data_IF_377546095574
#
_entry.id   IF_377546095574
#
_cell.length_a   1.000
_cell.length_b   1.000
_cell.length_c   1.000
_cell.angle_alpha   90.00
_cell.angle_beta   90.00
_cell.angle_gamma   90.00
#
_symmetry.space_group_name_H-M   'P 1'
#
loop_
_entity.id
_entity.type
_entity.pdbx_description
1 polymer ?
#
# COMPACT_ATOMS: atom_id res chain seq x y z
N UNK A 1 74.72 -10.27 -18.40
CA UNK A 1 73.91 -9.00 -18.90
C UNK A 1 72.76 -9.57 -19.16
N UNK A 2 72.03 -9.54 -18.22
CA UNK A 2 70.64 -10.32 -17.90
C UNK A 2 69.27 -8.68 -17.99
N UNK A 3 68.51 -8.27 -18.93
CA UNK A 3 67.66 -7.88 -18.29
C UNK A 3 66.21 -8.05 -17.63
N UNK A 4 66.01 -7.74 -16.56
CA UNK A 4 65.16 -7.61 -15.82
C UNK A 4 63.92 -7.05 -16.22
N UNK A 5 62.52 -7.75 -16.69
CA UNK A 5 61.51 -6.96 -17.21
C UNK A 5 60.77 -6.65 -16.19
N UNK A 6 60.36 -5.34 -16.22
CA UNK A 6 59.29 -4.66 -15.62
C UNK A 6 57.94 -5.21 -15.27
N UNK A 7 57.63 -5.59 -14.50
CA UNK A 7 56.51 -6.23 -14.26
C UNK A 7 55.64 -5.17 -13.79
N UNK A 8 54.94 -4.31 -14.58
CA UNK A 8 54.23 -3.31 -14.16
C UNK A 8 52.81 -3.62 -13.73
N UNK A 9 52.55 -3.65 -12.29
CA UNK A 9 51.34 -4.21 -11.47
C UNK A 9 49.90 -3.52 -12.35
N UNK A 10 49.51 -3.77 -13.08
CA UNK A 10 48.15 -3.24 -12.85
C UNK A 10 46.76 -3.14 -11.90
N UNK A 11 46.86 -1.75 -11.20
CA UNK A 11 46.41 -1.98 -10.14
C UNK A 11 45.13 -2.17 -10.57
N UNK A 12 44.32 -2.90 -9.69
CA UNK A 12 43.02 -3.34 -9.94
C UNK A 12 42.29 -2.18 -9.27
N UNK A 13 41.73 -1.50 -10.74
CA UNK A 13 40.51 -0.73 -10.55
C UNK A 13 39.60 -0.99 -9.50
N UNK A 14 39.84 -0.26 -8.09
CA UNK A 14 38.93 -0.81 -6.90
C UNK A 14 37.29 -0.41 -7.08
N UNK A 15 36.63 -1.30 -7.07
CA UNK A 15 34.89 -0.84 -7.27
C UNK A 15 34.59 0.11 -6.51
N UNK A 16 33.84 0.77 -6.54
CA UNK A 16 33.65 1.81 -4.92
C UNK A 16 33.24 0.77 -3.72
N UNK A 17 33.86 1.12 -2.62
CA UNK A 17 33.38 0.20 -1.77
C UNK A 17 31.72 0.28 -1.47
N UNK A 18 31.22 -0.72 -1.41
CA UNK A 18 29.52 -0.75 -1.74
C UNK A 18 29.31 -0.02 -0.32
N UNK A 19 28.21 1.03 -0.49
CA UNK A 19 27.71 1.88 0.72
C UNK A 19 28.05 0.92 2.07
N UNK A 20 28.28 1.76 3.30
CA UNK A 20 28.51 1.07 4.12
C UNK A 20 27.35 0.92 5.29
N UNK A 21 26.28 0.38 4.89
CA UNK A 21 24.55 0.11 5.69
C UNK A 21 24.32 -0.67 6.23
N UNK A 22 23.74 -1.61 7.24
CA UNK A 22 23.44 -3.43 7.74
C UNK A 22 22.81 -3.47 6.63
N UNK A 23 21.45 -2.59 6.11
CA UNK A 23 20.41 -3.02 5.43
C UNK A 23 20.88 -1.84 4.03
N UNK A 24 20.45 -2.81 3.16
CA UNK A 24 20.83 -2.53 1.57
C UNK A 24 19.87 -3.07 0.62
N UNK A 25 19.45 -2.06 -0.37
CA UNK A 25 18.55 -2.69 -1.57
C UNK A 25 19.39 -2.75 -2.89
N UNK A 26 19.44 -4.24 -3.06
CA UNK A 26 20.23 -5.12 -4.47
C UNK A 26 19.34 -4.95 -5.44
N UNK A 27 19.70 -4.03 -6.59
CA UNK A 27 18.65 -4.65 -7.60
C UNK A 27 19.53 -5.64 -8.66
N UNK A 28 18.13 -6.63 -8.31
CA UNK A 28 18.64 -8.08 -9.18
C UNK A 28 18.26 -7.90 -10.15
N UNK A 29 17.67 -6.84 -11.20
CA UNK A 29 17.48 -6.71 -12.89
C UNK A 29 16.45 -7.46 -12.99
N UNK A 30 15.83 -7.36 -14.25
CA UNK A 30 14.86 -8.10 -14.85
C UNK A 30 13.50 -8.10 -14.53
N UNK A 31 13.66 -6.59 -13.35
CA UNK A 31 12.21 -6.51 -12.91
C UNK A 31 10.97 -5.76 -14.27
N UNK A 32 11.72 -4.95 -15.18
CA UNK A 32 10.98 -4.76 -16.04
C UNK A 32 10.19 -5.91 -16.66
N UNK A 33 10.85 -7.44 -17.72
CA UNK A 33 10.82 -8.03 -17.82
C UNK A 33 9.57 -8.76 -17.27
N UNK A 34 9.73 -9.02 -15.88
CA UNK A 34 8.86 -9.72 -14.73
C UNK A 34 7.88 -8.83 -14.85
N UNK A 35 7.59 -7.55 -14.55
CA UNK A 35 6.13 -7.01 -14.83
C UNK A 35 5.62 -6.78 -16.06
N UNK A 36 5.71 -7.35 -16.95
CA UNK A 36 5.51 -7.50 -18.64
C UNK A 36 4.86 -8.53 -18.61
N UNK A 37 5.72 -9.61 -18.31
CA UNK A 37 4.97 -11.00 -18.47
C UNK A 37 3.67 -11.21 -17.21
N UNK A 38 4.16 -10.72 -16.13
CA UNK A 38 3.09 -10.59 -15.34
C UNK A 38 1.76 -9.64 -15.80
N UNK A 39 1.55 -9.12 -16.34
CA UNK A 39 0.71 -8.32 -16.61
C UNK A 39 0.12 -8.85 -17.99
N UNK A 40 0.79 -9.40 -18.89
CA UNK A 40 0.52 -10.32 -20.08
C UNK A 40 -0.57 -11.64 -19.55
N UNK A 41 0.37 -12.65 -18.62
CA UNK A 41 -0.38 -13.48 -18.30
C UNK A 41 -1.92 -13.40 -17.28
N UNK A 42 -1.91 -12.23 -16.89
CA UNK A 42 -2.88 -11.70 -16.40
C UNK A 42 -3.76 -11.71 -17.03
N UNK A 43 -3.67 -10.43 -17.79
CA UNK A 43 -4.45 -10.55 -19.13
C UNK A 43 -5.71 -11.67 -19.74
N UNK A 44 -4.07 -12.71 -20.35
CA UNK A 44 -4.66 -13.49 -20.71
C UNK A 44 -5.64 -14.85 -19.71
N UNK A 45 -5.43 -14.45 -18.41
CA UNK A 45 -6.12 -15.75 -17.74
C UNK A 45 -7.20 -14.62 -17.32
N UNK A 46 -7.51 -13.46 -17.77
CA UNK A 46 -8.85 -13.10 -17.49
C UNK A 46 -8.16 -12.41 -15.49
N UNK A 47 -7.61 -12.33 -15.50
CA UNK A 47 -6.86 -11.95 -14.15
C UNK A 47 -6.91 -13.04 -13.15
N UNK A 48 -6.47 -14.24 -13.41
CA UNK A 48 -6.79 -15.03 -12.42
C UNK A 48 -5.22 -15.89 -12.38
N UNK A 49 -4.41 -14.93 -12.76
CA UNK A 49 -2.67 -15.10 -12.38
C UNK A 49 -2.25 -14.18 -11.74
N UNK A 50 -2.67 -13.19 -11.73
CA UNK A 50 -2.34 -12.03 -10.07
C UNK A 50 -1.94 -12.56 -9.15
N UNK A 51 -2.65 -13.59 -8.84
CA UNK A 51 -2.29 -14.56 -7.55
C UNK A 51 -0.27 -15.04 -7.59
N UNK A 52 -0.31 -15.49 -9.05
CA UNK A 52 1.18 -16.13 -8.82
C UNK A 52 2.11 -14.90 -9.50
N UNK A 53 1.69 -13.84 -10.07
CA UNK A 53 1.84 -12.30 -10.40
C UNK A 53 2.65 -11.93 -9.12
N UNK A 54 1.76 -11.50 -8.07
CA UNK A 54 2.24 -11.10 -7.07
C UNK A 54 2.93 -11.67 -6.09
N UNK A 55 2.54 -13.11 -6.14
CA UNK A 55 3.94 -14.05 -5.03
C UNK A 55 5.53 -14.05 -5.86
N UNK A 56 5.31 -13.86 -7.16
CA UNK A 56 6.69 -13.57 -8.28
C UNK A 56 7.54 -12.63 -7.52
N UNK A 57 6.36 -11.06 -7.72
CA UNK A 57 6.79 -9.91 -7.21
C UNK A 57 7.43 -9.81 -6.00
N UNK A 58 6.73 -10.59 -4.88
CA UNK A 58 7.42 -10.40 -3.40
C UNK A 58 8.45 -11.08 -3.23
N UNK A 59 9.07 -12.23 -4.17
CA UNK A 59 9.83 -12.49 -4.04
C UNK A 59 10.96 -12.13 -4.62
N UNK A 60 10.45 -10.88 -5.93
CA UNK A 60 11.49 -10.29 -6.31
C UNK A 60 11.76 -9.14 -5.49
N UNK A 61 11.34 -8.48 -4.70
CA UNK A 61 11.24 -7.67 -3.63
C UNK A 61 12.33 -7.82 -2.42
N UNK A 62 11.46 -9.10 -1.81
CA UNK A 62 12.30 -10.01 -0.72
C UNK A 62 13.94 -10.04 -0.94
N UNK A 63 13.85 -11.06 -2.08
CA UNK A 63 15.57 -10.99 -2.65
C UNK A 63 16.15 -10.01 -3.17
N UNK A 64 15.56 -8.52 -3.08
CA UNK A 64 16.47 -7.40 -3.06
C UNK A 64 16.44 -6.61 -1.84
N UNK A 65 16.16 -6.69 -0.92
CA UNK A 65 16.50 -6.66 0.39
C UNK A 65 17.45 -7.25 1.15
N UNK A 66 18.49 -7.00 0.93
CA UNK A 66 20.02 -7.49 1.93
C UNK A 66 19.98 -6.84 3.27
N UNK A 67 20.19 -7.43 4.48
CA UNK A 67 20.03 -7.26 5.78
C UNK A 67 21.46 -8.08 6.02
N UNK A 68 22.52 -7.69 6.93
CA UNK A 68 23.96 -7.53 7.30
C UNK A 68 23.91 -8.73 5.55
N UNK A 69 24.36 -8.62 4.64
CA UNK A 69 24.75 -9.33 3.63
C UNK A 69 24.00 -10.30 3.26
N UNK A 70 22.91 -10.79 4.03
CA UNK A 70 21.80 -11.91 3.07
C UNK A 70 20.69 -11.27 2.58
N UNK A 71 19.92 -12.15 1.76
CA UNK A 71 18.37 -11.63 1.30
C UNK A 71 17.76 -11.99 2.45
N UNK A 72 16.86 -11.17 2.06
CA UNK A 72 15.08 -11.72 2.65
C UNK A 72 14.75 -13.16 1.38
N UNK A 73 13.77 -13.87 2.19
CA UNK A 73 13.45 -14.84 1.32
C UNK A 73 11.42 -14.90 1.64
N UNK A 74 11.12 -14.69 0.35
CA UNK A 74 9.69 -14.87 0.41
C UNK A 74 9.23 -16.47 -0.06
N UNK A 75 8.39 -17.09 0.72
CA UNK A 75 8.38 -18.75 0.56
C UNK A 75 6.88 -18.77 0.26
N UNK A 76 6.11 -17.56 0.43
CA UNK A 76 4.58 -18.12 -0.08
C UNK A 76 4.17 -18.19 -1.53
N UNK A 77 3.60 -19.21 -2.04
CA UNK A 77 3.11 -19.37 -3.32
C UNK A 77 1.75 -18.53 -3.73
N UNK A 78 1.61 -18.40 -4.98
CA UNK A 78 0.35 -17.90 -5.84
C UNK A 78 -1.09 -18.73 -5.22
N UNK A 79 -0.72 -20.37 -5.50
CA UNK A 79 -1.77 -21.34 -4.88
C UNK A 79 -2.39 -21.06 -3.64
N UNK A 80 -1.89 -20.40 -3.12
CA UNK A 80 -2.35 -20.24 -1.27
C UNK A 80 -2.92 -18.81 -1.67
N UNK A 81 -2.57 -17.54 -2.31
CA UNK A 81 -3.29 -16.38 -2.32
C UNK A 81 -4.51 -17.16 -3.29
N UNK A 82 -4.79 -17.62 -4.07
CA UNK A 82 -6.05 -17.89 -4.68
C UNK A 82 -6.74 -19.20 -4.10
N UNK A 83 -6.51 -20.10 -3.20
CA UNK A 83 -7.33 -20.51 -1.91
C UNK A 83 -7.72 -19.25 -1.59
N UNK A 84 -6.54 -18.91 -0.75
CA UNK A 84 -7.60 -17.59 0.06
C UNK A 84 -8.46 -16.26 -0.42
N UNK A 85 -8.19 -16.08 -1.77
CA UNK A 85 -9.33 -14.99 -2.68
C UNK A 85 -10.41 -16.21 -2.05
N UNK A 86 -10.48 -17.79 -2.68
CA UNK A 86 -12.07 -17.84 -3.18
C UNK A 86 -12.40 -18.43 -1.53
N UNK A 87 -11.98 -18.57 -0.68
CA UNK A 87 -12.45 -18.32 0.64
C UNK A 87 -12.97 -17.09 0.84
N UNK A 88 -12.47 -16.21 0.45
CA UNK A 88 -12.81 -14.83 0.36
C UNK A 88 -14.60 -14.58 -0.20
N UNK A 89 -14.17 -14.65 -1.29
CA UNK A 89 -15.40 -15.27 -2.23
C UNK A 89 -16.65 -15.68 -2.09
N UNK A 90 -16.12 -16.81 -1.57
CA UNK A 90 -17.38 -17.79 -0.55
C UNK A 90 -18.21 -16.89 0.49
N UNK A 91 -17.26 -16.14 1.50
CA UNK A 91 -17.61 -15.20 2.31
C UNK A 91 -18.54 -14.15 2.26
N UNK A 92 -17.93 -13.50 0.70
CA UNK A 92 -18.40 -11.84 0.10
C UNK A 92 -19.65 -12.22 -0.47
N UNK A 93 -19.83 -13.25 -1.32
CA UNK A 93 -20.44 -13.89 -2.17
C UNK A 93 -22.05 -13.66 -1.47
N UNK A 94 -22.31 -14.48 -0.43
CA UNK A 94 -23.80 -14.43 0.32
C UNK A 94 -24.11 -13.10 1.07
N UNK A 95 -22.52 -12.31 1.73
CA UNK A 95 -22.49 -10.94 2.00
C UNK A 95 -23.40 -10.15 1.24
N UNK A 96 -22.51 -9.89 -0.08
CA UNK A 96 -22.98 -9.09 -1.49
C UNK A 96 -24.81 -9.62 -1.59
N UNK A 97 -25.32 -10.93 -1.65
CA UNK A 97 -26.39 -11.00 -1.96
C UNK A 97 -27.34 -10.15 -0.81
N UNK A 98 -27.05 -10.40 0.21
CA UNK A 98 -27.83 -9.47 1.20
C UNK A 98 -27.75 -8.53 1.15
N UNK A 99 -26.62 -7.62 1.08
CA UNK A 99 -26.58 -6.56 0.88
C UNK A 99 -27.68 -6.23 -0.66
N UNK A 100 -27.62 -6.63 -1.74
CA UNK A 100 -28.39 -6.45 -3.04
C UNK A 100 -30.22 -6.24 -2.56
N UNK A 101 -30.28 -7.48 -1.88
CA UNK A 101 -31.58 -7.91 -1.15
C UNK A 101 -32.26 -6.54 -0.29
N UNK A 102 -31.56 -6.40 0.72
CA UNK A 102 -31.36 -5.22 1.20
C UNK A 102 -31.74 -4.36 0.81
N UNK A 103 -31.43 -3.54 -0.87
CA UNK A 103 -31.44 -2.57 -1.54
C UNK A 103 -33.28 -2.54 -1.94
N UNK A 104 -33.84 -3.49 -1.89
CA UNK A 104 -34.93 -3.81 -2.47
C UNK A 104 -36.08 -3.06 -1.30
N UNK A 105 -36.17 -2.62 -0.18
CA UNK A 105 -36.39 -1.69 0.76
C UNK A 105 -36.09 -0.45 0.70
N UNK A 106 -35.38 0.04 -0.10
CA UNK A 106 -34.84 1.32 -0.10
C UNK A 106 -35.74 2.35 -0.33
N UNK A 107 -37.10 1.49 -1.47
CA UNK A 107 -38.65 2.46 -1.84
C UNK A 107 -39.18 2.47 -0.86
N UNK A 108 -39.91 0.90 -0.28
CA UNK A 108 -40.82 1.04 0.68
C UNK A 108 -40.71 0.65 2.09
N UNK A 109 -39.44 0.67 2.55
CA UNK A 109 -39.30 0.86 4.03
C UNK A 109 -37.60 1.73 4.17
N UNK A 110 -37.53 2.99 3.62
CA UNK A 110 -36.16 3.35 3.66
C UNK A 110 -35.43 3.75 5.08
N UNK A 111 -36.31 3.59 6.41
CA UNK A 111 -35.89 3.49 7.41
C UNK A 111 -35.23 2.03 7.72
N UNK A 112 -35.31 1.22 7.74
CA UNK A 112 -35.20 -0.35 7.71
C UNK A 112 -33.84 -0.66 6.76
N UNK A 113 -34.05 0.16 5.57
CA UNK A 113 -33.10 0.03 4.29
C UNK A 113 -31.60 1.01 5.25
N UNK A 114 -31.92 2.14 5.68
CA UNK A 114 -30.74 2.61 6.40
C UNK A 114 -30.18 1.54 7.65
N UNK A 115 -31.38 1.40 8.34
CA UNK A 115 -30.62 0.99 9.69
C UNK A 115 -29.52 -0.58 8.77
N UNK A 116 -29.96 -1.56 8.24
CA UNK A 116 -29.66 -2.57 7.59
C UNK A 116 -28.47 -2.49 6.91
N UNK A 117 -28.20 -1.60 6.60
CA UNK A 117 -27.45 -1.12 5.35
C UNK A 117 -25.87 -0.26 6.66
N UNK A 118 -26.15 0.14 7.39
CA UNK A 118 -25.25 0.50 9.32
C UNK A 118 -25.01 -0.72 9.62
N UNK A 119 -25.75 -1.60 9.75
CA UNK A 119 -25.51 -3.26 10.36
C UNK A 119 -24.13 -3.55 9.27
N UNK A 120 -24.52 -3.73 7.94
CA UNK A 120 -24.14 -4.44 7.14
C UNK A 120 -22.43 -3.64 6.85
N UNK A 121 -22.30 -2.62 6.97
CA UNK A 121 -21.35 -1.61 6.95
C UNK A 121 -20.41 -1.99 8.03
N UNK A 122 -21.00 -2.29 9.20
CA UNK A 122 -20.35 -2.49 10.65
C UNK A 122 -19.81 -4.44 10.28
N UNK A 123 -20.26 -4.85 10.06
CA UNK A 123 -19.92 -6.08 9.91
C UNK A 123 -18.63 -6.17 9.11
N UNK A 124 -18.93 -5.44 7.51
CA UNK A 124 -17.84 -5.44 7.02
C UNK A 124 -16.75 -4.87 7.43
N UNK A 125 -16.92 -4.26 7.84
CA UNK A 125 -15.57 -3.65 8.77
C UNK A 125 -15.12 -4.40 9.43
N UNK A 126 -16.10 -5.31 10.81
CA UNK A 126 -14.99 -6.05 11.71
C UNK A 126 -14.35 -7.34 10.87
N UNK A 127 -15.03 -7.97 9.69
CA UNK A 127 -14.40 -8.74 8.50
C UNK A 127 -13.20 -8.05 8.24
N UNK A 128 -12.61 -7.02 7.82
CA UNK A 128 -11.78 -6.36 7.29
C UNK A 128 -10.48 -6.35 8.13
N UNK A 129 -11.05 -5.55 9.56
CA UNK A 129 -10.07 -5.81 10.60
C UNK A 129 -9.28 -6.84 10.95
N UNK A 130 -10.45 -7.87 10.44
CA UNK A 130 -9.73 -9.67 11.16
C UNK A 130 -9.27 -9.99 9.83
N UNK A 131 -9.27 -9.89 9.00
CA UNK A 131 -8.45 -10.23 7.11
C UNK A 131 -7.18 -9.46 7.04
N UNK A 132 -7.05 -7.99 7.87
CA UNK A 132 -5.76 -7.59 7.90
C UNK A 132 -5.10 -7.84 8.88
N UNK A 133 -5.68 -8.05 9.72
CA UNK A 133 -4.42 -8.95 11.11
C UNK A 133 -3.62 -10.12 10.62
N UNK A 134 -4.62 -10.79 10.17
CA UNK A 134 -4.14 -12.26 9.37
C UNK A 134 -3.34 -12.40 8.17
N UNK A 135 -3.90 -11.83 7.45
CA UNK A 135 -2.35 -11.22 6.41
C UNK A 135 -1.54 -10.75 6.76
N UNK A 136 -1.19 -9.83 7.52
CA UNK A 136 0.13 -9.62 8.15
C UNK A 136 0.60 -11.19 8.45
N UNK A 137 -0.32 -11.51 9.49
CA UNK A 137 0.17 -13.11 9.94
C UNK A 137 0.93 -13.67 9.21
N UNK A 138 -0.05 -14.13 7.98
CA UNK A 138 0.73 -14.83 7.21
C UNK A 138 1.65 -14.49 6.33
N UNK A 139 2.05 -13.10 5.66
CA UNK A 139 3.06 -12.07 4.82
C UNK A 139 4.44 -12.76 6.10
N UNK A 140 4.39 -12.29 7.51
CA UNK A 140 5.41 -12.65 8.29
C UNK A 140 5.68 -14.17 8.35
N UNK A 141 4.94 -14.87 8.54
CA UNK A 141 5.36 -16.45 8.35
C UNK A 141 5.90 -17.01 7.43
N UNK A 142 6.08 -16.71 6.32
CA UNK A 142 6.38 -16.75 4.64
C UNK A 142 7.86 -15.98 4.31
N UNK A 143 8.12 -14.73 5.30
CA UNK A 143 8.87 -14.39 5.20
C UNK A 143 10.25 -14.78 6.26
N UNK A 144 11.52 -15.32 5.46
CA UNK A 144 12.63 -16.38 6.19
C UNK A 144 13.57 -14.80 5.59
N UNK A 145 14.87 -15.08 6.57
CA UNK A 145 16.20 -14.30 7.00
C UNK A 145 17.05 -15.37 7.39
N UNK A 146 17.88 -16.14 6.12
CA UNK A 146 18.85 -16.84 7.15
C UNK A 146 18.42 -18.41 7.39
N UNK A 147 17.23 -18.80 6.60
CA UNK A 147 16.22 -19.63 7.11
C UNK A 147 15.52 -19.45 8.31
N UNK A 148 16.13 -18.37 9.18
CA UNK A 148 15.05 -18.30 9.88
C UNK A 148 14.07 -17.12 9.93
N UNK A 149 12.70 -17.91 10.52
CA UNK A 149 11.19 -17.38 10.14
C UNK A 149 10.55 -16.00 11.09
N UNK A 150 10.23 -15.25 10.20
CA UNK A 150 9.56 -14.16 11.03
C UNK A 150 7.89 -14.75 11.48
N UNK A 151 7.56 -13.92 12.53
CA UNK A 151 6.54 -14.32 12.86
C UNK A 151 5.47 -13.21 13.72
N UNK A 152 3.73 -13.39 14.08
CA UNK A 152 3.08 -12.48 14.31
C UNK A 152 2.36 -13.69 15.36
N UNK A 153 2.35 -12.75 17.06
CA UNK A 153 1.81 -13.51 18.04
C UNK A 153 0.26 -12.69 18.14
N UNK A 154 -0.30 -12.54 19.40
CA UNK A 154 -1.89 -11.95 19.41
C UNK A 154 -2.73 -12.78 18.33
N UNK A 155 -3.65 -12.67 18.70
CA UNK A 155 -4.90 -12.95 18.13
C UNK A 155 -5.35 -11.55 17.21
N UNK A 156 -6.33 -12.25 16.70
CA UNK A 156 -7.33 -11.17 15.26
C UNK A 156 -8.23 -10.44 16.10
N UNK A 157 -9.12 -11.41 17.53
CA UNK A 157 -9.96 -10.59 18.53
C UNK A 157 -9.57 -9.53 19.46
N UNK A 158 -8.32 -9.79 20.20
CA UNK A 158 -7.26 -8.54 20.66
C UNK A 158 -7.44 -7.85 19.79
N UNK A 159 -6.66 -7.51 18.43
CA UNK A 159 -6.50 -6.59 17.46
C UNK A 159 -8.02 -5.75 17.02
N UNK A 160 -8.63 -6.47 17.14
CA UNK A 160 -10.23 -5.97 16.67
C UNK A 160 -11.17 -5.29 17.50
N UNK A 161 -10.70 -5.88 19.31
CA UNK A 161 -11.50 -4.37 20.27
C UNK A 161 -10.72 -3.36 20.70
N UNK A 162 -9.33 -3.34 19.87
CA UNK A 162 -8.39 -2.31 20.23
C UNK A 162 -8.54 -1.55 19.06
N UNK A 163 -8.85 -1.58 17.80
CA UNK A 163 -9.36 -1.09 16.56
C UNK A 163 -10.38 -0.53 16.36
N UNK A 164 -11.44 -1.23 17.18
CA UNK A 164 -13.15 -0.50 17.72
C UNK A 164 -12.77 0.48 19.04
N UNK A 165 -12.41 0.05 19.93
CA UNK A 165 -12.11 0.89 20.85
C UNK A 165 -11.68 2.59 20.25
N UNK A 166 -10.65 2.48 19.21
CA UNK A 166 -10.03 3.59 18.96
C UNK A 166 -10.63 4.18 17.76
N UNK A 167 -11.50 3.57 17.09
CA UNK A 167 -12.56 4.17 15.86
C UNK A 167 -13.51 4.65 16.50
N UNK A 168 -13.96 4.66 17.74
CA UNK A 168 -14.98 5.23 18.10
C UNK A 168 -14.40 5.80 19.24
N UNK A 169 -13.67 6.11 19.62
CA UNK A 169 -12.62 7.78 20.12
C UNK A 169 -12.54 8.64 19.18
N UNK A 170 -11.99 8.00 17.75
CA UNK A 170 -11.40 8.62 16.61
C UNK A 170 -13.14 9.45 16.12
N UNK A 171 -13.77 8.77 15.93
CA UNK A 171 -15.30 9.13 15.80
C UNK A 171 -15.91 10.48 17.12
N UNK A 172 -15.60 9.89 18.27
CA UNK A 172 -16.18 11.53 19.14
C UNK A 172 -15.23 12.44 18.77
N UNK A 173 -14.37 12.36 18.80
CA UNK A 173 -13.08 13.40 18.66
C UNK A 173 -13.14 13.78 17.17
N UNK A 174 -14.01 13.79 16.22
CA UNK A 174 -13.70 14.08 14.69
C UNK A 174 -12.57 13.49 14.27
N UNK A 175 -12.04 13.03 14.46
CA UNK A 175 -10.88 12.16 13.75
C UNK A 175 -9.44 12.95 14.57
N UNK A 176 -9.35 14.06 15.43
CA UNK A 176 -7.88 14.23 16.47
C UNK A 176 -7.79 13.31 16.80
N UNK A 177 -7.93 11.71 17.81
CA UNK A 177 -7.65 11.08 18.05
C UNK A 177 -6.63 10.06 16.80
N UNK A 178 -6.99 10.25 15.59
CA UNK A 178 -6.40 9.50 14.44
C UNK A 178 -4.86 9.09 15.25
N UNK A 179 -4.14 10.33 15.24
CA UNK A 179 -2.61 9.98 15.75
C UNK A 179 -2.07 8.97 16.85
N UNK A 180 -3.12 8.60 18.14
CA UNK A 180 -2.90 8.01 19.35
C UNK A 180 -4.04 6.40 18.69
N UNK A 181 -4.19 6.15 17.98
CA UNK A 181 -5.14 4.94 17.11
C UNK A 181 -3.95 4.13 16.35
N UNK A 182 -3.23 5.18 16.08
CA UNK A 182 -2.12 4.23 14.70
C UNK A 182 -1.10 3.90 15.69
N UNK A 183 -0.88 4.67 16.44
CA UNK A 183 0.74 4.48 17.62
C UNK A 183 0.23 3.07 18.47
N UNK A 184 -0.67 3.21 18.61
CA UNK A 184 -1.81 2.02 19.28
C UNK A 184 -2.11 0.80 18.92
N UNK A 185 -2.52 1.08 17.46
CA UNK A 185 -2.56 -0.27 16.76
C UNK A 185 -0.87 -0.81 16.32
N UNK A 186 0.22 0.10 15.98
CA UNK A 186 1.51 -0.43 15.23
C UNK A 186 2.09 -1.17 16.75
N UNK A 187 1.89 -0.66 17.77
CA UNK A 187 2.66 -1.12 19.26
C UNK A 187 1.78 -2.46 19.60
N UNK A 188 0.66 -2.60 19.00
CA UNK A 188 -0.03 -4.08 19.31
C UNK A 188 0.84 -4.81 18.29
N UNK A 189 0.90 -4.62 17.13
CA UNK A 189 1.44 -5.35 15.96
C UNK A 189 2.92 -5.87 16.19
N UNK A 190 3.75 -4.69 16.48
CA UNK A 190 5.00 -4.65 16.03
C UNK A 190 5.49 -5.36 18.00
N UNK A 191 5.04 -5.32 18.88
CA UNK A 191 5.19 -5.87 20.60
C UNK A 191 5.02 -7.08 19.74
N UNK A 192 4.46 -7.89 19.48
CA UNK A 192 3.53 -8.97 18.85
C UNK A 192 4.69 -9.13 17.40
N UNK A 193 5.76 -8.68 17.02
CA UNK A 193 6.32 -9.15 15.82
C UNK A 193 7.96 -10.26 16.30
N UNK A 194 8.32 -11.14 16.00
CA UNK A 194 9.36 -11.24 15.82
C UNK A 194 9.96 -11.71 14.77
N UNK A 195 11.24 -11.98 14.99
CA UNK A 195 12.32 -12.64 13.81
C UNK A 195 12.72 -13.66 14.80
N UNK A 196 12.83 -15.23 14.37
CA UNK A 196 12.79 -16.14 15.28
C UNK A 196 12.76 -16.04 16.42
N UNK A 197 13.56 -15.85 17.51
CA UNK A 197 13.43 -15.30 18.95
C UNK A 197 14.09 -14.07 19.62
N UNK A 198 13.99 -13.20 18.27
CA UNK A 198 14.00 -12.09 18.28
C UNK A 198 12.71 -10.89 18.32
N UNK A 199 12.08 -10.65 19.60
CA UNK A 199 11.22 -10.03 19.41
C UNK A 199 11.24 -8.48 19.39
N UNK A 200 10.35 -7.85 18.78
CA UNK A 200 10.34 -6.65 18.19
C UNK A 200 9.66 -6.08 19.47
N UNK A 201 9.64 -4.81 19.87
CA UNK A 201 9.58 -3.46 20.71
C UNK A 201 9.32 -2.49 20.26
N UNK A 202 8.20 -1.91 20.43
CA UNK A 202 7.60 -0.29 19.86
C UNK A 202 7.80 0.76 21.22
N UNK A 203 8.42 1.97 21.01
CA UNK A 203 8.37 2.84 22.46
C UNK A 203 7.43 4.48 21.98
N UNK A 204 6.71 4.52 20.23
CA UNK A 204 6.56 5.56 19.60
C UNK A 204 5.49 6.18 20.58
N UNK A 205 4.96 7.61 20.59
CA UNK A 205 4.27 8.49 21.52
C UNK A 205 3.56 9.13 20.47
N UNK A 206 1.70 8.66 20.51
CA UNK A 206 0.51 9.38 19.65
C UNK A 206 1.26 10.67 19.48
N UNK A 207 1.36 11.39 20.54
CA UNK A 207 1.32 13.47 20.34
C UNK A 207 2.28 13.26 19.89
N UNK A 208 3.53 12.63 19.32
CA UNK A 208 4.63 13.23 18.56
C UNK A 208 4.13 13.83 16.85
N UNK A 209 3.32 12.73 16.88
CA UNK A 209 2.61 12.73 15.37
C UNK A 209 1.09 13.49 14.99
N UNK A 210 0.35 14.48 16.43
CA UNK A 210 -0.75 15.25 16.19
C UNK A 210 -0.10 16.43 15.36
N UNK A 211 0.90 16.81 15.67
CA UNK A 211 1.44 18.00 14.63
C UNK A 211 1.91 17.51 13.04
N UNK A 212 2.57 16.81 12.55
CA UNK A 212 1.83 16.34 11.40
C UNK A 212 0.64 16.20 10.92
N UNK A 213 -0.35 15.11 11.88
CA UNK A 213 -1.91 14.99 11.66
C UNK A 213 -2.45 16.42 11.31
N UNK A 214 -1.78 17.45 11.66
CA UNK A 214 -2.89 19.11 11.21
C UNK A 214 -2.83 18.92 9.93
N UNK A 215 -1.57 18.60 9.37
CA UNK A 215 -2.01 18.76 7.49
C UNK A 215 -2.95 17.92 7.06
N UNK A 216 -3.59 16.92 8.12
CA UNK A 216 -4.14 16.34 7.16
C UNK A 216 -5.58 17.09 7.78
N UNK A 217 -6.07 17.36 8.69
CA UNK A 217 -7.26 17.97 9.42
C UNK A 217 -7.58 18.75 9.37
N UNK A 218 -6.98 20.19 9.22
CA UNK A 218 -7.05 21.30 9.13
C UNK A 218 -7.38 21.67 7.55
N UNK A 219 -6.99 21.28 6.69
CA UNK A 219 -7.17 21.64 4.95
C UNK A 219 -8.48 20.57 5.06
N UNK A 220 -8.78 18.81 5.49
CA UNK A 220 -10.06 18.62 5.34
C UNK A 220 -11.48 19.39 5.97
N UNK A 221 -11.17 20.14 7.12
CA UNK A 221 -12.19 20.60 8.32
C UNK A 221 -12.67 21.89 7.19
N UNK A 222 -11.50 22.62 6.75
CA UNK A 222 -11.51 24.02 6.06
C UNK A 222 -11.80 23.78 5.07
N UNK A 223 -11.92 23.07 3.81
CA UNK A 223 -12.59 22.88 3.25
C UNK A 223 -14.05 22.64 2.93
N UNK A 224 -14.31 21.56 3.70
CA UNK A 224 -15.83 21.56 4.56
C UNK A 224 -16.24 22.35 5.00
N UNK A 225 -15.99 23.29 5.95
CA UNK A 225 -16.58 24.69 6.31
C UNK A 225 -16.92 25.66 5.04
N UNK A 226 -15.82 25.30 4.30
CA UNK A 226 -15.99 26.46 3.41
C UNK A 226 -16.94 26.35 2.48
N UNK A 227 -16.94 24.79 2.15
CA UNK A 227 -18.11 24.32 1.07
C UNK A 227 -19.41 24.80 1.61
N UNK A 228 -19.70 24.71 2.80
CA UNK A 228 -21.28 25.08 3.30
C UNK A 228 -21.13 26.56 3.47
N UNK A 229 -19.79 27.28 4.13
CA UNK A 229 -20.32 28.73 3.93
C UNK A 229 -20.23 29.19 3.06
N UNK A 230 -19.56 29.01 1.40
CA UNK A 230 -19.58 29.29 0.21
C UNK A 230 -21.28 29.15 -0.30
N UNK A 231 -21.73 28.27 -0.17
CA UNK A 231 -23.15 27.39 -0.75
C UNK A 231 -24.12 27.87 0.24
N UNK A 232 -24.26 28.46 1.06
CA UNK A 232 -25.01 29.10 2.11
C UNK A 232 -25.09 30.63 1.24
N UNK A 233 -23.73 31.12 1.59
CA UNK A 233 -23.58 32.78 0.89
C UNK A 233 -24.02 32.62 -0.62
N UNK A 234 -23.92 32.06 -1.51
CA UNK A 234 -24.02 32.21 -3.06
C UNK A 234 -26.12 31.59 -3.38
N UNK A 235 -26.78 31.13 -1.96
CA UNK A 235 -27.56 30.51 -2.19
C UNK A 235 -28.78 31.50 -1.93
N UNK A 236 -29.76 32.36 -2.70
CA UNK A 236 -30.61 33.35 -2.05
C UNK A 236 -31.71 33.17 -1.47
N UNK A 237 -32.46 33.49 -0.79
CA UNK A 237 -33.40 33.23 0.38
C UNK A 237 -34.44 32.49 -0.16
N UNK A 238 -35.09 31.27 -0.41
CA UNK A 238 -35.81 30.64 -1.02
C UNK A 238 -35.96 29.82 -2.36
N UNK A 239 -34.42 30.11 -2.64
CA UNK A 239 -33.97 29.84 -3.79
C UNK A 239 -32.94 28.33 -3.83
N UNK A 240 -32.76 27.22 -5.02
CA UNK A 240 -32.46 25.95 -4.61
C UNK A 240 -30.75 26.36 -4.43
N UNK A 241 -30.29 25.36 -3.68
CA UNK A 241 -28.73 25.70 -3.41
C UNK A 241 -27.88 25.81 -4.38
N UNK A 242 -26.86 26.78 -4.70
CA UNK A 242 -25.68 27.19 -5.45
C UNK A 242 -24.53 26.42 -4.89
N UNK A 243 -24.41 25.34 -4.90
CA UNK A 243 -23.32 24.25 -4.49
C UNK A 243 -21.99 24.03 -5.04
N UNK A 244 -22.01 24.89 -6.72
CA UNK A 244 -21.05 24.91 -7.89
C UNK A 244 -19.71 25.73 -6.61
N UNK A 245 -19.94 26.86 -6.36
CA UNK A 245 -18.88 27.59 -5.32
C UNK A 245 -18.35 26.77 -4.65
N UNK A 246 -18.96 26.15 -3.55
CA UNK A 246 -18.69 25.58 -2.89
C UNK A 246 -18.12 23.92 -3.16
N UNK A 247 -17.89 23.61 -4.55
CA UNK A 247 -17.81 22.23 -4.51
C UNK A 247 -15.84 22.62 -4.91
N UNK A 248 -15.76 23.97 -5.74
CA UNK A 248 -14.32 24.14 -5.59
C UNK A 248 -13.61 24.49 -4.42
N UNK A 249 -13.83 24.95 -3.10
CA UNK A 249 -13.31 24.97 -1.93
C UNK A 249 -13.55 23.68 -1.33
N UNK A 250 -14.35 22.77 -1.20
CA UNK A 250 -14.28 21.24 -1.06
C UNK A 250 -12.79 20.68 -1.96
N UNK A 251 -13.18 20.62 -3.18
CA UNK A 251 -12.14 20.33 -4.28
C UNK A 251 -10.48 20.91 -3.61
N UNK A 252 -10.43 21.72 -3.72
CA UNK A 252 -9.12 22.26 -3.06
C UNK A 252 -9.20 22.23 -1.48
N UNK A 253 -9.56 21.87 -0.52
CA UNK A 253 -9.30 21.73 0.50
C UNK A 253 -9.20 19.87 1.06
N UNK A 254 -9.70 18.67 -0.35
CA UNK A 254 -9.22 17.52 -0.28
C UNK A 254 -7.76 17.40 -1.40
N UNK A 255 -7.71 18.22 -2.15
CA UNK A 255 -6.12 18.48 -2.83
C UNK A 255 -5.11 18.30 -1.65
N UNK A 256 -5.30 19.65 -0.85
CA UNK A 256 -4.78 19.76 0.23
C UNK A 256 -4.75 18.36 1.16
N UNK A 257 -5.83 17.96 1.81
CA UNK A 257 -6.15 16.73 2.31
C UNK A 257 -4.98 15.91 2.01
N UNK A 258 -5.03 15.53 0.71
CA UNK A 258 -4.41 14.24 -0.03
C UNK A 258 -2.78 14.38 -0.04
N UNK A 259 -2.52 15.76 -0.10
CA UNK A 259 -1.31 16.05 -0.11
C UNK A 259 -0.21 16.24 1.40
N UNK A 260 -1.05 16.36 2.07
CA UNK A 260 -1.42 16.30 3.78
C UNK A 260 -0.90 15.23 4.40
N UNK A 261 -1.76 14.03 3.93
CA UNK A 261 -1.82 12.68 4.23
C UNK A 261 -0.54 11.93 3.80
N UNK A 262 -0.20 12.17 2.64
CA UNK A 262 1.48 11.86 2.23
C UNK A 262 2.10 11.99 2.98
N UNK A 263 2.27 13.29 3.34
CA UNK A 263 3.44 13.96 4.66
C UNK A 263 3.06 13.22 5.39
N UNK A 264 2.30 13.06 6.23
CA UNK A 264 1.89 12.11 7.28
C UNK A 264 1.90 11.22 7.03
N UNK A 265 2.09 9.68 6.40
CA UNK A 265 2.14 8.68 6.26
C UNK A 265 3.82 8.66 6.16
N UNK A 266 4.41 9.50 5.50
CA UNK A 266 6.00 9.24 5.53
C UNK A 266 6.50 9.68 6.50
N UNK A 267 5.98 10.61 7.57
CA UNK A 267 6.46 10.75 8.99
C UNK A 267 6.33 10.01 9.79
N UNK A 268 5.16 9.48 9.76
CA UNK A 268 5.10 8.23 10.47
C UNK A 268 5.49 7.30 10.24
N UNK A 269 5.96 6.41 8.96
CA UNK A 269 6.60 5.53 8.28
C UNK A 269 8.33 5.89 9.03
N UNK A 270 8.81 6.55 9.08
CA UNK A 270 10.09 7.20 9.11
C UNK A 270 10.04 6.85 11.06
N UNK A 271 8.84 7.41 11.71
CA UNK A 271 8.79 7.61 13.42
C UNK A 271 8.70 6.30 13.87
N UNK A 272 8.03 5.52 12.66
CA UNK A 272 7.20 4.18 13.43
C UNK A 272 8.92 3.07 13.26
N UNK A 273 10.21 3.23 12.21
CA UNK A 273 11.31 2.79 11.81
C UNK A 273 11.99 3.24 13.43
N UNK A 274 12.18 4.53 13.70
CA UNK A 274 12.98 4.90 14.29
C UNK A 274 12.80 4.13 15.56
N UNK A 275 11.85 4.27 16.25
CA UNK A 275 10.90 4.01 17.86
C UNK A 275 10.73 2.30 17.70
N UNK A 276 11.17 1.27 16.49
CA UNK A 276 11.30 -0.18 16.72
C UNK A 276 12.57 -0.98 17.03
N UNK A 277 12.56 -1.10 17.74
CA UNK A 277 13.79 -2.09 18.22
C UNK A 277 13.63 -3.52 18.02
N UNK A 278 14.34 -4.58 17.97
CA UNK A 278 14.42 -6.28 17.90
C UNK A 278 15.75 -6.45 18.88
N UNK A 279 15.31 -6.63 20.19
CA UNK A 279 15.77 -6.64 21.73
C UNK A 279 16.65 -5.43 21.99
N UNK A 280 17.98 -5.54 21.53
CA UNK A 280 19.04 -4.78 21.64
C UNK A 280 19.70 -4.06 20.47
N UNK A 281 19.04 -4.59 19.22
CA UNK A 281 19.13 -3.68 18.15
C UNK A 281 18.06 -2.83 17.74
N UNK A 282 18.39 -1.47 17.86
CA UNK A 282 17.59 -0.15 17.17
C UNK A 282 18.07 -0.03 15.88
N UNK A 283 16.96 0.63 15.18
CA UNK A 283 16.33 0.89 14.13
C UNK A 283 16.54 2.47 13.78
N UNK A 284 17.25 2.67 12.44
CA UNK A 284 17.33 3.98 12.32
C UNK A 284 16.63 4.38 10.54
N UNK A 285 16.20 5.61 10.95
CA UNK A 285 15.78 5.59 9.17
C UNK A 285 15.74 7.44 9.15
N UNK A 286 17.04 7.46 8.02
CA UNK A 286 16.84 8.12 7.24
C UNK A 286 16.15 9.14 5.86
N UNK A 287 15.39 8.19 5.85
CA UNK A 287 14.06 8.55 4.80
C UNK A 287 14.14 10.25 4.42
N UNK A 288 13.60 10.03 3.22
CA UNK A 288 13.98 11.84 3.03
C UNK A 288 12.69 11.98 2.56
N UNK A 289 11.58 12.79 3.26
CA UNK A 289 10.48 12.98 2.64
C UNK A 289 10.47 13.77 1.34
N UNK A 290 11.02 14.87 1.16
CA UNK A 290 11.29 15.87 -0.26
C UNK A 290 11.50 14.46 -1.53
N UNK A 291 12.71 13.58 -1.04
CA UNK A 291 12.87 12.77 -2.31
C UNK A 291 11.66 11.61 -2.72
N UNK A 292 10.97 11.54 -1.93
CA UNK A 292 9.85 10.33 -2.20
C UNK A 292 8.70 11.26 -2.31
N UNK A 293 8.67 12.70 -2.25
CA UNK A 293 7.21 13.73 -3.29
C UNK A 293 8.16 14.04 -3.88
N UNK A 294 8.81 14.01 -4.42
CA UNK A 294 9.45 14.70 -5.93
C UNK A 294 9.25 13.47 -6.78
N UNK A 295 9.76 12.18 -5.91
CA UNK A 295 9.61 11.17 -6.72
C UNK A 295 7.51 10.92 -7.12
N UNK A 296 6.94 10.95 -6.38
CA UNK A 296 5.48 10.78 -6.40
C UNK A 296 4.78 11.97 -7.30
N UNK A 297 5.59 13.38 -7.49
CA UNK A 297 5.16 14.36 -8.24
C UNK A 297 5.62 13.92 -9.54
N UNK A 298 6.68 13.33 -9.81
CA UNK A 298 7.57 13.02 -11.33
C UNK A 298 6.67 11.76 -11.92
N UNK A 299 6.29 10.89 -10.86
CA UNK A 299 5.29 10.17 -11.22
C UNK A 299 3.73 10.44 -11.79
N UNK A 300 3.31 11.21 -11.10
CA UNK A 300 2.35 11.55 -11.13
C UNK A 300 1.93 12.53 -12.64
N UNK A 301 3.02 13.62 -12.90
CA UNK A 301 3.03 14.07 -14.02
C UNK A 301 3.72 13.47 -15.33
N UNK A 302 4.14 11.99 -15.62
CA UNK A 302 4.21 11.12 -16.13
C UNK A 302 3.04 10.16 -16.00
N UNK A 303 2.20 9.93 -15.49
CA UNK A 303 0.87 9.54 -15.48
C UNK A 303 -0.26 10.05 -15.62
N UNK A 304 -0.53 11.66 -16.01
CA UNK A 304 -1.36 12.54 -16.74
C UNK A 304 -0.63 12.84 -17.76
N UNK A 305 0.43 12.38 -18.59
CA UNK A 305 1.14 12.21 -20.17
C UNK A 305 0.39 11.40 -20.91
N UNK A 306 0.76 10.14 -19.59
CA UNK A 306 0.04 8.82 -20.40
C UNK A 306 -1.14 8.79 -20.81
N UNK A 307 -2.40 9.21 -19.67
CA UNK A 307 -3.71 9.35 -19.71
C UNK A 307 -3.69 10.33 -20.68
N UNK A 308 -3.30 11.74 -21.13
CA UNK A 308 -3.89 12.64 -22.19
C UNK A 308 -3.49 11.95 -23.38
N UNK A 309 -2.18 11.55 -23.88
CA UNK A 309 -1.48 10.92 -24.57
C UNK A 309 -2.73 9.44 -25.32
N UNK A 310 -3.33 8.74 -24.63
CA UNK A 310 -4.48 7.81 -24.39
C UNK A 310 -5.72 8.39 -24.36
N UNK A 311 -6.14 9.55 -24.03
CA UNK A 311 -7.35 10.42 -24.41
C UNK A 311 -7.59 10.69 -25.86
N UNK A 312 -6.20 11.39 -26.21
CA UNK A 312 -6.14 12.07 -27.72
C UNK A 312 -6.20 10.69 -28.97
N UNK A 313 -5.62 9.93 -28.11
CA UNK A 313 -5.55 8.61 -29.26
C UNK A 313 -6.98 8.00 -29.41
N UNK A 314 -7.63 7.80 -28.34
CA UNK A 314 -8.97 7.70 -28.42
C UNK A 314 -10.06 8.73 -28.88
N UNK A 315 -9.59 9.69 -28.93
CA UNK A 315 -10.58 11.13 -29.87
C UNK A 315 -10.39 10.85 -31.29
N UNK A 316 -9.32 10.64 -31.46
CA UNK A 316 -8.54 10.38 -32.66
C UNK A 316 -9.38 9.30 -33.56
N UNK A 317 -9.61 8.24 -32.65
CA UNK A 317 -10.12 6.84 -33.82
C UNK A 317 -11.24 6.82 -32.94
N UNK A 318 -12.06 7.48 -32.73
CA UNK A 318 -13.49 8.14 -32.46
C UNK A 318 -13.94 8.65 -33.68
N UNK A 319 -13.09 10.11 -33.64
CA UNK A 319 -13.61 11.14 -34.70
C UNK A 319 -13.06 10.54 -36.55
N UNK A 320 -12.40 9.52 -36.63
CA UNK A 320 -12.48 8.36 -37.97
C UNK A 320 -13.38 8.26 -38.04
N UNK A 321 -13.97 7.04 -37.11
CA UNK A 321 -14.98 6.30 -37.01
C UNK A 321 -16.49 6.52 -37.31
N UNK A 322 -16.52 8.01 -36.55
CA UNK A 322 -17.60 8.55 -36.71
C UNK A 322 -18.04 9.33 -37.91
N UNK A 323 -16.70 9.37 -38.50
CA UNK A 323 -16.81 9.78 -39.97
C UNK A 323 -17.65 9.11 -41.54
N UNK A 324 -17.67 7.97 -41.43
CA UNK A 324 -18.08 6.71 -41.77
C UNK A 324 -19.44 6.12 -41.19
N UNK A 325 -19.90 7.02 -40.38
CA UNK A 325 -21.17 5.95 -39.66
C UNK A 325 -21.80 6.96 -38.85
N UNK A 326 -23.00 6.25 -39.05
CA UNK A 326 -24.37 7.09 -38.49
C UNK A 326 -24.15 7.10 -37.42
N UNK A 327 -24.40 8.35 -36.13
CA UNK A 327 -25.01 8.24 -34.80
C UNK A 327 -24.43 6.92 -33.39
N UNK A 328 -23.82 5.98 -34.08
CA UNK A 328 -24.12 4.98 -32.79
C UNK A 328 -22.09 4.49 -32.94
N UNK A 329 -21.30 4.55 -32.06
CA UNK A 329 -20.26 3.88 -32.02
C UNK A 329 -20.18 2.45 -33.00
N UNK A 330 -18.99 2.51 -33.64
CA UNK A 330 -19.02 1.13 -33.91
C UNK A 330 -18.49 0.50 -33.28
N UNK A 331 -19.02 -0.84 -33.28
CA UNK A 331 -18.20 -1.80 -31.86
C UNK A 331 -16.51 -1.53 -32.16
N UNK A 332 -16.59 -1.52 -33.51
CA UNK A 332 -14.52 -1.25 -33.38
C UNK A 332 -14.55 -0.17 -32.38
N UNK A 333 -14.92 0.41 -32.21
CA UNK A 333 -14.79 2.14 -31.73
C UNK A 333 -14.52 1.45 -30.03
N UNK A 334 -15.70 0.78 -29.84
CA UNK A 334 -15.90 0.21 -28.27
C UNK A 334 -15.05 -0.40 -27.81
N UNK A 335 -14.34 -1.39 -28.83
CA UNK A 335 -13.50 -2.62 -28.35
C UNK A 335 -11.95 -1.68 -28.33
N UNK A 336 -11.51 -1.41 -29.14
CA UNK A 336 -10.02 -0.33 -29.25
C UNK A 336 -10.18 0.40 -27.99
N UNK A 337 -11.20 1.09 -27.79
CA UNK A 337 -11.88 2.07 -26.47
C UNK A 337 -11.17 1.58 -25.10
N UNK A 338 -11.73 0.01 -24.79
CA UNK A 338 -11.89 -0.98 -23.96
C UNK A 338 -10.31 -1.35 -24.16
N UNK A 339 -9.48 -1.59 -25.08
CA UNK A 339 -8.22 -2.10 -25.13
C UNK A 339 -7.31 -1.53 -24.70
N UNK A 340 -7.58 0.32 -25.15
CA UNK A 340 -6.61 1.54 -25.30
C UNK A 340 -6.51 1.34 -23.71
N UNK A 341 -7.88 1.61 -22.88
CA UNK A 341 -7.84 1.85 -21.08
C UNK A 341 -7.25 0.89 -20.55
N UNK A 342 -6.97 -0.59 -20.98
CA UNK A 342 -6.82 -1.93 -20.14
C UNK A 342 -4.87 -1.73 -20.22
N UNK A 343 -4.77 -1.12 -21.45
CA UNK A 343 -3.23 -1.34 -22.00
C UNK A 343 -2.93 0.67 -21.13
N UNK A 344 -3.32 1.23 -20.87
CA UNK A 344 -3.01 2.28 -20.66
C UNK A 344 -3.01 2.46 -18.94
N UNK A 345 -3.90 1.78 -18.22
CA UNK A 345 -3.92 1.35 -17.07
C UNK A 345 -2.65 0.47 -16.29
N UNK A 346 -2.64 -0.57 -17.40
CA UNK A 346 -1.68 -1.28 -17.45
C UNK A 346 -0.25 -0.72 -17.27
N UNK A 347 0.06 0.04 -18.17
CA UNK A 347 1.13 0.87 -18.41
C UNK A 347 1.68 1.81 -17.12
N UNK A 348 0.76 2.61 -16.69
CA UNK A 348 0.51 2.92 -15.28
C UNK A 348 0.89 2.10 -14.28
N UNK A 349 -0.03 1.11 -13.97
CA UNK A 349 0.58 -0.13 -13.04
C UNK A 349 2.29 -0.31 -13.29
N UNK A 350 2.57 -0.59 -14.25
CA UNK A 350 3.90 -0.81 -14.40
C UNK A 350 4.68 -0.17 -14.05
N UNK A 351 4.57 1.56 -14.08
CA UNK A 351 5.11 2.49 -14.46
C UNK A 351 5.08 2.47 -12.66
N UNK A 352 4.49 2.44 -12.06
CA UNK A 352 3.76 2.78 -10.46
C UNK A 352 5.33 2.03 -9.95
N UNK A 353 5.18 0.71 -10.58
CA UNK A 353 6.06 -0.53 -9.86
C UNK A 353 7.58 0.45 -9.69
N UNK A 354 7.48 0.80 -11.17
CA UNK A 354 9.42 0.92 -11.31
C UNK A 354 10.01 2.11 -10.77
N UNK A 355 9.01 3.03 -11.02
CA UNK A 355 9.14 4.19 -10.39
C UNK A 355 8.93 4.74 -8.88
N UNK A 356 7.78 4.39 -8.28
CA UNK A 356 7.46 4.75 -6.92
C UNK A 356 7.76 3.55 -6.11
N UNK A 357 7.42 2.76 -6.23
CA UNK A 357 7.96 1.44 -4.98
C UNK A 357 9.08 0.96 -5.49
N UNK A 358 9.91 0.86 -6.19
CA UNK A 358 11.09 0.61 -6.05
C UNK A 358 12.08 1.94 -5.80
N UNK A 359 11.48 3.41 -5.66
CA UNK A 359 12.46 4.37 -5.24
C UNK A 359 12.15 4.44 -4.06
N UNK A 360 10.89 3.92 -3.04
CA UNK A 360 10.93 3.82 -2.08
C UNK A 360 11.74 2.93 -1.24
N UNK A 361 11.00 1.70 -1.73
CA UNK A 361 12.15 0.70 -0.99
C UNK A 361 13.51 0.86 -1.15
N UNK A 362 14.42 0.99 -2.18
CA UNK A 362 15.33 1.51 -2.13
C UNK A 362 15.88 2.54 -1.03
N UNK A 363 15.15 3.78 -0.84
CA UNK A 363 15.26 4.91 0.18
C UNK A 363 15.44 4.25 1.77
N UNK A 364 14.53 3.27 1.68
CA UNK A 364 14.42 3.23 3.29
C UNK A 364 15.03 1.63 2.68
N UNK A 365 15.66 1.05 2.52
CA UNK A 365 17.10 0.26 2.45
C UNK A 365 18.52 0.81 2.88
N UNK A 366 18.20 1.82 1.77
CA UNK A 366 19.85 2.55 1.89
C UNK A 366 20.09 3.08 3.00
N UNK A 367 18.96 3.89 3.14
CA UNK A 367 19.10 5.02 4.38
C UNK A 367 18.74 4.28 6.26
N UNK A 368 18.30 3.21 5.97
CA UNK A 368 18.08 2.43 7.03
C UNK A 368 19.43 2.31 8.09
N UNK A 369 19.39 2.43 9.32
CA UNK A 369 20.71 2.01 10.11
C UNK A 369 20.20 0.94 11.28
N UNK A 370 21.30 0.23 11.68
CA UNK A 370 21.08 -0.84 12.57
C UNK A 370 22.53 -0.76 13.85
N UNK A 371 21.87 -0.98 14.78
CA UNK A 371 22.99 -0.68 16.16
C UNK A 371 23.14 -2.03 16.26
N UNK A 372 24.35 -2.70 16.80
CA UNK A 372 24.33 -3.66 17.69
C UNK A 372 23.97 -5.03 16.72
N UNK A 373 24.57 -4.73 15.24
CA UNK A 373 24.34 -5.81 14.26
C UNK A 373 25.17 -7.11 14.67
N UNK A 374 25.91 -7.26 15.24
CA UNK A 374 26.65 -8.62 15.29
C UNK A 374 25.66 -9.58 16.68
N UNK A 375 24.50 -9.03 17.17
CA UNK A 375 23.36 -10.38 17.84
C UNK A 375 22.70 -10.48 17.21
N UNK A 376 22.52 -10.41 15.40
CA UNK A 376 21.83 -11.04 14.25
C UNK A 376 22.56 -12.16 13.98
N UNK A 377 23.95 -12.46 14.28
CA UNK A 377 24.20 -14.03 13.80
C UNK A 377 23.78 -15.23 14.99
N UNK A 378 23.26 -14.69 16.31
CA UNK A 378 22.56 -15.34 17.63
C UNK A 378 21.76 -15.65 17.28
N UNK A 379 20.86 -15.39 16.47
CA UNK A 379 19.52 -15.42 16.56
C UNK A 379 18.79 -17.07 16.30
N UNK A 380 17.91 -17.83 17.00
CA UNK A 380 17.77 -18.40 17.07
C UNK A 380 16.22 -19.10 16.48
N UNK A 381 15.65 -20.04 16.40
CA UNK A 381 14.62 -20.74 15.01
C UNK A 381 13.44 -19.90 15.94
N UNK A 382 12.56 -19.73 15.23
CA UNK A 382 10.89 -19.45 15.61
C UNK A 382 10.25 -20.47 16.00
N UNK A 383 10.04 -20.88 17.47
CA UNK A 383 9.08 -21.65 17.83
C UNK A 383 7.54 -21.65 17.54
N UNK A 384 7.09 -20.77 16.73
CA UNK A 384 6.08 -19.96 16.72
C UNK A 384 4.69 -21.01 15.61
N UNK A 385 4.07 -21.23 16.12
CA UNK A 385 3.10 -22.81 15.05
C UNK A 385 3.06 -21.84 13.61
N UNK A 386 3.26 -22.77 12.59
CA UNK A 386 3.22 -21.60 11.09
C UNK A 386 1.65 -21.81 10.70
N UNK A 387 1.15 -21.02 10.21
CA UNK A 387 -0.40 -20.65 10.03
C UNK A 387 -0.73 -21.27 8.87
N UNK A 388 -2.15 -22.12 9.72
CA UNK A 388 -3.09 -22.94 8.62
C UNK A 388 -3.22 -22.59 7.44
N UNK A 389 -3.48 -22.95 6.41
CA UNK A 389 -4.72 -22.61 5.08
C UNK A 389 -5.14 -21.62 5.49
N UNK A 390 -5.77 -20.83 4.28
CA UNK A 390 -6.75 -20.17 4.65
C UNK A 390 -6.19 -18.39 5.48
N UNK A 391 -5.16 -18.76 6.19
CA UNK A 391 -4.53 -17.40 6.44
C UNK A 391 -4.52 -16.05 5.56
N UNK A 392 -3.77 -16.69 4.09
CA UNK A 392 -3.70 -16.04 3.20
C UNK A 392 -4.73 -14.72 2.39
N UNK A 393 -5.99 -15.51 2.77
CA UNK A 393 -7.19 -14.64 2.07
C UNK A 393 -7.33 -13.12 2.33
N UNK A 394 -6.75 -12.54 3.10
CA UNK A 394 -6.68 -11.33 2.52
C UNK A 394 -5.04 -10.46 1.97
N UNK A 395 -4.33 -11.49 2.28
CA UNK A 395 -3.09 -11.16 1.29
C UNK A 395 -3.61 -11.41 -0.25
N UNK A 396 -4.36 -11.74 -0.46
CA UNK A 396 -5.05 -11.72 -1.99
C UNK A 396 -5.80 -10.40 -2.66
N UNK A 397 -5.81 -9.53 -1.63
CA UNK A 397 -6.20 -8.70 -2.03
C UNK A 397 -5.17 -6.88 -1.72
N UNK A 398 -3.86 -7.31 -1.52
CA UNK A 398 -2.82 -6.26 -1.03
C UNK A 398 -3.06 -5.39 -0.09
N UNK A 399 -3.98 -6.19 1.24
CA UNK A 399 -4.73 -5.20 2.11
C UNK A 399 -4.14 -5.15 3.02
N UNK A 400 -3.14 -3.70 3.01
CA UNK A 400 -1.93 -3.65 3.97
C UNK A 400 -0.16 -4.18 3.70
N UNK A 401 -0.17 -3.76 2.50
CA UNK A 401 1.13 -3.90 1.56
C UNK A 401 2.14 -3.26 2.54
N UNK A 402 2.23 -3.31 2.92
CA UNK A 402 3.57 -2.67 3.69
C UNK A 402 4.01 -2.63 5.13
#
# INVERSE_FOLDING_TARGET
>A
MTLAADTSLAVPLSNPAPPSGPVRFMDRGGLFGLLVKNAFLTLVTLGIYRFWARAALRRYWWGSIMIAGDPLEYTGTGLELFIGFLMFLAIMLPFGAVYGLTGLLQRSNPGAFALLHIAEGLVFFVLIQFVTFRARRYRLSRTLWRGVRASQGGTSWQYLRLVIGWTLLSAITLGIAIPWARIATTRYLMDRTALGDLEARFDGRGRDLLLPWLLVFVPFFAGLGMFFALTIHFTPAGATPQVVPGIWALATGEILTAFGLLIYLLIEARYTIRHTRFGEIQLGSGLSIGGVIFTVIGFLVAAVVILLVLVIGIAVVMGVSSSHAAANPSTIGIVTTIAAFVIGFGLIGILRILWIDRAIVRQICDTMSMTNVDRLDRIGQSTAPIPRAGEGMADSFDIGAF
#
